data_IF_938347582771
#
_entry.id   IF_938347582771
#
_cell.length_a   1.000
_cell.length_b   1.000
_cell.length_c   1.000
_cell.angle_alpha   90.00
_cell.angle_beta   90.00
_cell.angle_gamma   90.00
#
_symmetry.space_group_name_H-M   'P 1'
#
loop_
_entity.id
_entity.type
_entity.pdbx_description
1 polymer ?
#
# COMPACT_ATOMS: atom_id res chain seq x y z
N UNK A 1 7.69 11.62 5.39
CA UNK A 1 7.28 12.02 3.90
C UNK A 1 8.76 11.42 3.11
N UNK A 2 8.81 11.71 2.01
CA UNK A 2 9.75 10.53 1.60
C UNK A 2 9.80 10.69 -0.13
N UNK A 3 10.99 10.50 -0.97
CA UNK A 3 10.48 10.11 -2.22
C UNK A 3 10.25 9.39 -2.77
N UNK A 4 9.44 9.37 -4.43
CA UNK A 4 9.02 8.30 -5.03
C UNK A 4 10.24 7.03 -5.14
N UNK A 5 11.50 7.46 -5.42
CA UNK A 5 12.56 6.74 -5.00
C UNK A 5 12.78 5.77 -4.29
N UNK A 6 12.15 5.77 -2.57
CA UNK A 6 11.58 5.36 -1.77
C UNK A 6 10.63 4.34 -2.07
N UNK A 7 9.41 4.78 -2.53
CA UNK A 7 8.33 4.15 -2.49
C UNK A 7 8.64 2.82 -3.77
N UNK A 8 9.25 3.34 -4.90
CA UNK A 8 9.56 2.46 -5.55
C UNK A 8 10.44 1.35 -5.53
N UNK A 9 11.20 1.67 -4.20
CA UNK A 9 12.49 0.30 -3.41
C UNK A 9 11.79 -0.25 -2.56
N UNK A 10 11.00 0.39 -2.25
CA UNK A 10 9.94 -0.73 -1.10
C UNK A 10 8.69 -1.46 -2.07
N UNK A 11 7.83 -1.26 -3.11
CA UNK A 11 6.91 -2.02 -3.54
C UNK A 11 8.16 -2.90 -3.92
N UNK A 12 9.70 -2.89 -4.58
CA UNK A 12 9.87 -3.54 -5.51
C UNK A 12 10.34 -4.89 -4.51
N UNK A 13 10.83 -4.53 -3.20
CA UNK A 13 10.85 -5.73 -2.30
C UNK A 13 9.66 -6.45 -1.26
N UNK A 14 8.41 -5.79 -1.71
CA UNK A 14 7.41 -6.23 -1.54
C UNK A 14 6.89 -7.13 -2.44
N UNK A 15 7.45 -6.77 -4.00
CA UNK A 15 6.68 -7.66 -5.17
C UNK A 15 5.41 -7.34 -5.81
N UNK A 16 5.32 -5.92 -5.42
CA UNK A 16 4.08 -5.38 -5.62
C UNK A 16 4.24 -4.77 -6.86
N UNK A 17 2.95 -4.91 -7.73
CA UNK A 17 2.96 -3.83 -8.99
C UNK A 17 1.89 -3.34 -9.09
N UNK A 18 1.45 -2.00 -9.86
CA UNK A 18 0.20 -1.83 -9.94
C UNK A 18 0.31 -0.78 -10.90
N UNK A 19 -0.83 -0.44 -11.41
CA UNK A 19 -1.27 0.13 -12.62
C UNK A 19 -2.61 1.05 -12.70
N UNK A 20 -2.42 2.29 -12.73
CA UNK A 20 -3.67 2.78 -12.27
C UNK A 20 -4.48 3.42 -13.35
N UNK A 21 -5.77 3.70 -13.44
CA UNK A 21 -5.79 4.02 -14.73
C UNK A 21 -5.29 6.01 -15.22
N UNK A 22 -4.75 6.29 -16.47
CA UNK A 22 -4.09 6.85 -16.56
C UNK A 22 -3.06 6.72 -16.73
N UNK A 23 -2.32 6.04 -16.58
CA UNK A 23 -0.66 5.72 -15.50
C UNK A 23 -0.74 4.91 -16.42
N UNK A 24 0.99 5.04 -16.31
CA UNK A 24 1.77 3.74 -17.23
C UNK A 24 1.95 2.74 -15.60
N UNK A 25 2.29 0.96 -15.88
CA UNK A 25 2.53 0.50 -15.22
C UNK A 25 3.76 1.06 -13.78
N UNK A 26 3.09 1.02 -12.54
CA UNK A 26 3.98 1.58 -11.92
C UNK A 26 4.90 3.28 -11.67
N UNK A 27 3.86 3.97 -12.17
CA UNK A 27 3.78 5.56 -12.17
C UNK A 27 3.72 5.49 -10.79
N UNK A 28 4.47 6.49 -9.99
CA UNK A 28 4.06 6.90 -8.64
C UNK A 28 3.68 8.38 -8.55
N UNK A 29 2.67 8.76 -8.91
CA UNK A 29 2.23 9.82 -8.99
C UNK A 29 2.57 11.21 -7.68
N UNK A 30 2.41 12.71 -7.81
CA UNK A 30 3.05 13.87 -6.64
C UNK A 30 1.67 12.89 -5.63
N UNK A 31 1.94 13.39 -4.41
CA UNK A 31 0.86 13.20 -3.33
C UNK A 31 0.23 11.82 -3.15
N UNK A 32 1.05 10.63 -4.23
CA UNK A 32 0.66 9.36 -3.73
C UNK A 32 1.19 8.89 -2.31
N UNK A 33 0.09 7.48 -2.52
CA UNK A 33 0.86 6.73 -0.95
C UNK A 33 0.71 5.35 -0.83
N UNK A 34 1.97 4.32 -0.30
CA UNK A 34 1.71 2.93 -0.16
C UNK A 34 1.35 2.88 1.20
N UNK A 35 -0.14 2.64 1.92
CA UNK A 35 -0.73 2.10 2.95
C UNK A 35 -0.37 0.67 3.33
N UNK A 36 -0.48 0.37 4.68
CA UNK A 36 -0.05 -0.42 5.21
C UNK A 36 -1.07 -0.62 6.21
N UNK A 37 -2.66 -1.42 6.66
CA UNK A 37 -3.22 -0.86 7.34
C UNK A 37 -3.04 -2.44 8.19
N UNK A 38 -3.87 -2.27 10.05
CA UNK A 38 -3.92 -3.42 10.36
C UNK A 38 -5.05 -3.42 11.25
N UNK A 39 -5.71 -4.58 10.15
CA UNK A 39 -7.54 -4.89 10.73
C UNK A 39 -7.22 -5.97 12.14
N UNK A 40 -8.50 -5.88 12.64
CA UNK A 40 -8.72 -6.69 13.58
C UNK A 40 -10.24 -7.61 13.13
N UNK A 41 -10.55 -8.36 13.41
CA UNK A 41 -11.86 -9.01 13.14
C UNK A 41 -12.44 -9.05 15.03
N UNK A 42 -13.89 -7.86 14.99
CA UNK A 42 -14.48 -7.96 16.13
C UNK A 42 -14.87 -9.19 17.57
N UNK A 43 -15.12 -9.82 16.98
CA UNK A 43 -16.13 -11.25 17.27
C UNK A 43 -14.15 -12.46 17.55
N UNK A 44 -13.46 -12.93 16.85
CA UNK A 44 -12.52 -13.84 16.52
C UNK A 44 -11.21 -12.64 17.35
N UNK A 45 -10.93 -11.85 17.48
CA UNK A 45 -9.85 -11.16 17.52
C UNK A 45 -8.65 -11.17 16.67
N UNK A 46 -8.74 -12.32 15.52
CA UNK A 46 -7.61 -12.40 14.40
C UNK A 46 -7.19 -10.77 13.64
N UNK A 47 -6.13 -11.28 13.18
CA UNK A 47 -5.53 -10.19 12.87
C UNK A 47 -5.56 -10.12 11.31
N UNK A 48 -5.82 -8.77 10.37
CA UNK A 48 -5.40 -9.04 8.92
C UNK A 48 -4.34 -7.94 8.41
N UNK A 49 -4.10 -7.76 7.82
CA UNK A 49 -3.66 -6.85 6.71
C UNK A 49 -3.86 -6.54 5.49
N UNK A 50 -4.14 -4.87 5.24
CA UNK A 50 -4.39 -4.37 4.26
C UNK A 50 -3.50 -4.05 3.52
N UNK A 51 -3.20 -4.05 2.05
CA UNK A 51 -1.98 -3.22 1.40
C UNK A 51 -2.11 -2.48 0.05
N UNK A 52 -2.11 -1.16 -0.07
CA UNK A 52 -2.67 -0.51 -1.46
C UNK A 52 -1.89 0.82 -1.47
N UNK A 53 -1.95 0.51 -2.96
CA UNK A 53 -1.07 1.61 -3.12
C UNK A 53 -2.28 2.92 -3.87
N UNK A 54 -2.34 4.14 -3.73
CA UNK A 54 -3.12 5.22 -3.62
C UNK A 54 -3.01 6.51 -4.40
N UNK A 55 -3.43 7.04 -5.40
CA UNK A 55 -3.32 8.75 -6.21
C UNK A 55 -4.13 9.29 -6.86
N UNK A 56 -4.22 10.23 -6.88
CA UNK A 56 -5.32 10.54 -7.54
C UNK A 56 -4.58 10.45 -9.55
N UNK A 57 -5.96 11.11 -9.93
CA UNK A 57 -5.71 10.98 -11.42
C UNK A 57 -5.36 12.47 -12.23
N UNK A 58 -4.83 12.18 -13.38
CA UNK A 58 -3.83 13.29 -13.76
C UNK A 58 -4.70 15.05 -13.89
N UNK A 59 -6.08 14.25 -14.22
CA UNK A 59 -6.77 15.55 -14.57
C UNK A 59 -7.58 16.16 -13.03
N UNK A 60 -7.35 15.10 -12.07
CA UNK A 60 -8.12 15.87 -10.54
C UNK A 60 -6.75 16.35 -9.80
N UNK A 61 -5.59 16.11 -10.33
CA UNK A 61 -4.47 16.50 -9.82
C UNK A 61 -4.10 17.69 -10.14
N UNK A 62 -4.71 18.00 -12.30
CA UNK A 62 -4.46 19.78 -12.73
C UNK A 62 -5.76 20.48 -12.19
N UNK A 63 -7.10 20.36 -11.61
CA UNK A 63 -7.86 20.68 -11.25
C UNK A 63 -8.24 20.62 -10.01
N UNK A 64 -6.64 20.70 -8.87
CA UNK A 64 -7.21 20.55 -7.67
C UNK A 64 -8.54 20.04 -7.14
N UNK A 65 -9.09 18.83 -8.15
CA UNK A 65 -10.31 18.10 -7.34
C UNK A 65 -10.23 17.58 -5.90
N UNK A 66 -11.18 17.83 -4.89
CA UNK A 66 -11.02 17.25 -3.40
C UNK A 66 -11.34 15.49 -3.70
N UNK A 67 -10.56 14.31 -3.74
CA UNK A 67 -11.33 13.32 -3.35
C UNK A 67 -12.40 13.18 -2.55
N UNK A 68 -13.50 12.98 -3.38
CA UNK A 68 -15.35 12.22 -2.65
C UNK A 68 -15.54 11.17 -3.00
N UNK A 69 -16.78 10.61 -2.90
CA UNK A 69 -17.26 9.80 -3.05
C UNK A 69 -17.76 10.07 -4.87
N UNK A 70 -17.75 11.06 -5.50
CA UNK A 70 -17.73 11.54 -7.27
C UNK A 70 -16.54 11.12 -7.59
N UNK A 71 -15.33 11.94 -7.35
CA UNK A 71 -13.92 11.27 -7.33
C UNK A 71 -13.16 11.13 -6.63
N UNK A 72 -13.27 9.62 -6.34
CA UNK A 72 -12.49 8.95 -5.34
C UNK A 72 -10.88 8.40 -5.76
N UNK A 73 -10.02 8.67 -5.15
CA UNK A 73 -8.83 8.16 -4.94
C UNK A 73 -8.42 7.02 -5.76
N UNK A 74 -7.64 6.99 -6.95
CA UNK A 74 -7.40 5.49 -7.98
C UNK A 74 -6.57 4.70 -6.86
N UNK A 75 -6.98 3.68 -6.53
CA UNK A 75 -6.36 2.75 -5.73
C UNK A 75 -6.15 1.13 -6.19
N UNK A 76 -5.10 0.65 -5.97
CA UNK A 76 -4.59 -0.71 -6.04
C UNK A 76 -4.46 -1.81 -4.92
N UNK A 77 -4.76 -2.67 -5.20
CA UNK A 77 -4.27 -3.59 -3.43
C UNK A 77 -3.77 -4.51 -3.75
N UNK A 78 -2.76 -4.71 -2.61
CA UNK A 78 -2.06 -5.90 -3.25
C UNK A 78 -2.56 -7.53 -2.69
N UNK A 79 -2.62 -8.27 -2.66
CA UNK A 79 -3.15 -9.38 -2.24
C UNK A 79 -1.92 -11.12 -2.84
N UNK A 80 -2.40 -12.10 -2.18
CA UNK A 80 -2.12 -13.55 -2.42
C UNK A 80 -3.10 -14.58 -2.12
N UNK A 81 -2.96 -15.98 -1.87
CA UNK A 81 -3.53 -16.78 -1.46
C UNK A 81 -3.58 -16.56 0.01
N UNK A 82 -5.27 -16.89 0.33
CA UNK A 82 -5.59 -16.72 1.13
C UNK A 82 -6.20 -15.20 1.96
N UNK A 83 -5.96 -14.08 0.96
CA UNK A 83 -6.73 -13.08 1.29
C UNK A 83 -7.82 -12.97 0.84
N UNK A 84 -8.90 -12.14 1.67
CA UNK A 84 -10.47 -12.33 1.05
C UNK A 84 -11.17 -10.90 1.09
N UNK A 85 -12.07 -11.06 0.00
CA UNK A 85 -12.85 -9.45 0.00
C UNK A 85 -13.84 -9.27 0.96
N UNK A 86 -14.09 -7.90 1.80
CA UNK A 86 -14.67 -7.53 2.58
C UNK A 86 -15.18 -6.05 2.29
N UNK A 87 -15.97 -5.80 3.10
CA UNK A 87 -16.50 -4.36 3.10
C UNK A 87 -15.37 -3.11 3.21
N UNK A 88 -14.77 -3.48 3.45
CA UNK A 88 -13.47 -2.56 4.21
C UNK A 88 -12.54 -3.06 3.09
N UNK A 89 -12.48 -3.62 1.97
CA UNK A 89 -11.47 -3.99 1.41
C UNK A 89 -10.65 -5.56 1.11
N UNK A 90 -9.33 -5.39 0.25
CA UNK A 90 -8.82 -7.02 0.44
C UNK A 90 -7.75 -7.08 1.50
N UNK A 91 -8.46 -8.27 2.83
CA UNK A 91 -7.96 -8.27 3.99
C UNK A 91 -7.12 -10.06 3.96
N UNK A 92 -5.83 -9.93 3.89
CA UNK A 92 -5.06 -11.16 4.05
C UNK A 92 -4.48 -10.96 5.22
N UNK A 93 -4.45 -12.83 6.03
CA UNK A 93 -3.94 -13.56 6.95
C UNK A 93 -2.46 -12.68 7.60
N UNK A 94 -2.62 -11.49 8.56
CA UNK A 94 -1.34 -11.01 9.09
C UNK A 94 -0.40 -11.84 8.78
N UNK A 95 0.11 -12.40 9.67
CA UNK A 95 1.63 -13.41 9.61
C UNK A 95 1.60 -13.65 7.96
N UNK A 96 1.34 -14.57 7.79
CA UNK A 96 1.03 -14.61 6.71
C UNK A 96 1.78 -13.59 4.97
N UNK A 97 0.78 -12.56 5.56
CA UNK A 97 1.06 -11.12 4.41
C UNK A 97 1.92 -10.37 5.06
N UNK A 98 2.69 -10.12 6.18
CA UNK A 98 4.08 -9.97 6.76
C UNK A 98 5.39 -10.55 5.99
N UNK A 99 5.11 -11.92 6.32
CA UNK A 99 6.47 -13.00 5.79
C UNK A 99 6.28 -12.60 4.25
N UNK A 100 5.46 -12.99 3.36
CA UNK A 100 5.27 -12.66 1.86
C UNK A 100 6.01 -11.27 1.68
N UNK A 101 5.58 -10.39 2.06
CA UNK A 101 6.17 -8.91 1.98
C UNK A 101 7.43 -8.25 2.27
N UNK A 102 7.92 -9.58 3.35
CA UNK A 102 9.28 -9.17 4.05
C UNK A 102 10.35 -10.32 3.28
N UNK A 103 9.85 -11.34 2.04
CA UNK A 103 10.97 -11.81 1.50
C UNK A 103 11.93 -11.47 0.96
N UNK A 104 12.40 -10.86 0.26
CA UNK A 104 13.63 -9.90 -0.74
C UNK A 104 14.15 -8.50 0.87
N UNK A 105 13.34 -8.88 2.21
CA UNK A 105 14.57 -7.91 2.77
C UNK A 105 16.21 -8.36 2.65
N UNK A 106 17.06 -7.25 2.95
CA UNK A 106 18.13 -7.66 3.16
C UNK A 106 18.72 -7.19 4.09
N UNK A 107 19.24 -8.46 5.32
CA UNK A 107 19.12 -7.59 6.86
C UNK A 107 19.71 -7.33 6.82
N UNK A 108 21.57 -7.74 6.28
CA UNK A 108 22.39 -7.05 6.60
C UNK A 108 22.74 -5.25 6.42
N UNK A 109 21.28 -4.88 5.37
CA UNK A 109 21.12 -3.89 5.48
C UNK A 109 19.59 -3.22 5.65
N UNK A 110 18.92 -3.52 6.44
CA UNK A 110 17.87 -3.26 7.13
C UNK A 110 18.60 -3.22 9.62
N UNK A 111 19.15 -2.05 9.15
CA UNK A 111 19.35 -2.14 10.75
C UNK A 111 18.43 -1.73 11.66
N UNK A 112 18.34 -1.54 12.67
CA UNK A 112 16.84 -0.85 13.80
C UNK A 112 16.66 0.07 13.39
N UNK A 113 16.27 0.84 13.41
CA UNK A 113 15.84 2.24 13.26
C UNK A 113 15.22 3.24 14.38
N UNK A 114 15.38 4.08 15.35
CA UNK A 114 14.23 4.63 15.93
C UNK A 114 13.32 5.27 15.09
N UNK A 115 11.70 5.32 15.15
CA UNK A 115 10.86 5.71 14.67
C UNK A 115 10.58 6.94 14.87
N UNK A 116 10.76 7.44 16.53
CA UNK A 116 10.91 8.25 17.22
C UNK A 116 12.01 9.34 17.06
N UNK A 117 12.42 10.33 16.41
CA UNK A 117 13.70 10.92 16.62
C UNK A 117 14.22 11.81 17.66
N UNK A 118 15.14 11.69 18.39
CA UNK A 118 15.13 12.45 19.61
C UNK A 118 15.32 13.82 19.91
#
# INVERSE_FOLDING_TARGET
>A
MAHDTNIAMVRTLMNFSWQLPGYSRGNIPPGSSLVLERWRNAKSGERYLRVYFQAQGLDDLRRLQTPDAQHPMLRQEWHQPGCRQTDVGTLCPFQAAITALGQRIDRSSAPAVAMVLP
#
